data_IF_610847255146
#
_entry.id   IF_610847255146
#
_cell.length_a   1.000
_cell.length_b   1.000
_cell.length_c   1.000
_cell.angle_alpha   90.00
_cell.angle_beta   90.00
_cell.angle_gamma   90.00
#
_symmetry.space_group_name_H-M   'P 1'
#
loop_
_entity.id
_entity.type
_entity.pdbx_description
1 polymer ?
#
# COMPACT_ATOMS: atom_id res chain seq x y z
N UNK A 1 0.05 -24.57 19.24
CA UNK A 1 1.16 -23.33 19.24
C UNK A 1 1.63 -22.72 18.22
N UNK A 2 1.57 -22.70 17.09
CA UNK A 2 1.94 -21.99 15.86
C UNK A 2 1.35 -20.11 15.59
N UNK A 3 1.74 -19.42 16.92
CA UNK A 3 0.98 -18.41 16.44
C UNK A 3 1.75 -17.20 15.76
N UNK A 4 2.97 -17.60 15.38
CA UNK A 4 3.57 -16.61 14.63
C UNK A 4 3.65 -16.63 13.27
N UNK A 5 3.68 -17.99 12.63
CA UNK A 5 3.06 -18.16 10.88
C UNK A 5 2.27 -18.08 10.77
N UNK A 6 0.80 -18.54 11.80
CA UNK A 6 -0.20 -17.79 11.29
C UNK A 6 -0.43 -16.15 11.24
N UNK A 7 0.06 -15.51 12.07
CA UNK A 7 -0.03 -14.25 12.33
C UNK A 7 0.72 -13.62 10.92
N UNK A 8 1.80 -14.03 10.35
CA UNK A 8 2.75 -13.88 9.27
C UNK A 8 1.95 -13.99 7.90
N UNK A 9 1.16 -14.87 8.25
CA UNK A 9 0.55 -15.57 6.58
C UNK A 9 -0.63 -14.57 6.65
N UNK A 10 -1.46 -14.40 8.17
CA UNK A 10 -2.13 -13.32 7.98
C UNK A 10 -2.20 -11.65 7.39
N UNK A 11 -0.90 -11.21 7.90
CA UNK A 11 -0.30 -9.97 6.93
C UNK A 11 0.22 -9.79 5.82
N UNK A 12 0.82 -11.36 5.17
CA UNK A 12 0.89 -11.62 4.17
C UNK A 12 -0.60 -11.55 3.18
N UNK A 13 -1.19 -11.96 3.98
CA UNK A 13 -2.90 -11.97 3.06
C UNK A 13 -3.19 -10.18 2.19
N UNK A 14 -3.78 -9.97 3.93
CA UNK A 14 -4.00 -8.49 4.35
C UNK A 14 -3.33 -7.60 3.19
N UNK A 15 -1.80 -7.83 3.11
CA UNK A 15 -1.08 -6.61 2.47
C UNK A 15 -1.44 -6.97 1.07
N UNK A 16 -1.10 -8.05 0.22
CA UNK A 16 -1.70 -8.80 -1.10
C UNK A 16 -2.85 -8.10 -1.46
N UNK A 17 -4.06 -7.91 -0.18
CA UNK A 17 -5.42 -7.36 -0.75
C UNK A 17 -5.24 -5.99 -0.90
N UNK A 18 -4.69 -5.55 0.05
CA UNK A 18 -4.61 -4.17 -0.20
C UNK A 18 -3.92 -3.41 -1.24
N UNK A 19 -2.51 -4.29 -1.76
CA UNK A 19 -2.05 -3.88 -2.78
C UNK A 19 -3.21 -4.19 -4.29
N UNK A 20 -4.02 -5.01 -4.04
CA UNK A 20 -5.07 -5.24 -4.99
C UNK A 20 -5.70 -4.14 -4.90
N UNK A 21 -6.63 -3.91 -3.65
CA UNK A 21 -7.11 -2.50 -4.05
C UNK A 21 -6.43 -1.09 -4.73
N UNK A 22 -5.25 -1.26 -4.59
CA UNK A 22 -4.38 0.23 -5.06
C UNK A 22 -4.51 0.23 -6.38
N UNK A 23 -4.05 -1.10 -6.91
CA UNK A 23 -4.15 -1.61 -8.24
C UNK A 23 -5.07 -1.04 -8.84
N UNK A 24 -6.73 -1.28 -8.48
CA UNK A 24 -7.46 -1.27 -9.24
C UNK A 24 -8.21 0.38 -8.65
N UNK A 25 -7.78 0.47 -7.69
CA UNK A 25 -7.63 2.46 -7.56
C UNK A 25 -6.69 3.02 -7.62
N UNK A 26 -6.09 3.56 -8.28
CA UNK A 26 -4.23 4.26 -8.07
C UNK A 26 -4.11 5.43 -7.48
N UNK A 27 -5.25 6.15 -7.82
CA UNK A 27 -5.95 7.31 -6.50
C UNK A 27 -5.53 6.99 -5.06
N UNK A 28 -5.98 6.27 -5.04
CA UNK A 28 -5.48 5.05 -3.50
C UNK A 28 -3.66 5.40 -3.39
N UNK A 29 -3.40 6.59 -2.66
CA UNK A 29 -1.84 6.93 -2.65
C UNK A 29 -1.13 5.45 -0.90
N UNK A 30 -2.24 5.90 0.14
CA UNK A 30 -1.51 5.20 1.41
C UNK A 30 -2.57 4.60 1.79
N UNK A 31 -2.61 3.09 2.18
CA UNK A 31 -3.80 2.33 2.48
C UNK A 31 -2.92 1.61 3.60
N UNK A 32 -4.00 1.09 5.04
CA UNK A 32 -3.47 0.62 5.95
C UNK A 32 -4.47 -0.06 7.16
N UNK A 33 -3.99 -1.19 7.32
CA UNK A 33 -5.36 -2.13 8.12
C UNK A 33 -4.44 -2.05 9.62
N UNK A 34 -5.24 -1.38 10.70
CA UNK A 34 -4.82 -1.70 11.87
C UNK A 34 -5.67 -2.19 13.17
N UNK A 35 -5.61 -2.74 13.84
CA UNK A 35 -6.71 -3.80 14.82
C UNK A 35 -7.16 -2.50 16.09
N UNK A 36 -8.22 -2.81 16.69
CA UNK A 36 -8.36 -1.60 18.25
C UNK A 36 -7.30 -1.84 18.81
N UNK A 37 -6.25 -2.40 19.45
CA UNK A 37 -5.24 -1.86 20.17
C UNK A 37 -4.28 -0.94 19.50
N UNK A 38 -4.55 -0.92 18.46
CA UNK A 38 -3.47 0.46 17.22
C UNK A 38 -2.55 -0.33 17.02
N UNK A 39 -2.51 -1.67 17.16
CA UNK A 39 -1.30 -2.70 16.04
C UNK A 39 -1.20 -2.62 14.76
N UNK A 40 -0.69 -2.14 13.66
CA UNK A 40 -0.53 -2.17 12.57
C UNK A 40 -0.67 -3.84 11.85
N UNK A 41 -1.56 -3.98 11.18
CA UNK A 41 -1.64 -5.93 10.89
C UNK A 41 -1.17 -5.30 9.22
N UNK A 42 -1.31 -4.89 8.65
CA UNK A 42 -0.43 -4.58 7.44
C UNK A 42 -0.86 -3.11 6.45
N UNK A 43 0.06 -2.84 5.89
CA UNK A 43 -0.02 -1.82 5.01
C UNK A 43 0.66 -1.87 3.59
N UNK A 44 0.44 -1.04 2.75
CA UNK A 44 0.94 -1.06 1.41
C UNK A 44 2.58 -0.60 1.07
N UNK A 45 2.97 -0.97 0.48
CA UNK A 45 4.13 -1.32 0.32
C UNK A 45 5.03 0.47 0.64
N UNK A 46 3.99 1.41 -0.05
CA UNK A 46 4.66 3.01 -0.25
C UNK A 46 4.32 3.49 1.07
N UNK A 47 3.42 2.89 1.97
CA UNK A 47 3.24 3.88 3.71
C UNK A 47 4.92 3.00 4.90
N UNK A 48 5.30 4.04 5.41
CA UNK A 48 6.11 3.90 5.61
C UNK A 48 6.10 3.38 7.56
N UNK A 49 6.29 2.85 8.05
CA UNK A 49 5.89 2.19 9.39
C UNK A 49 6.00 3.50 10.15
N UNK A 50 6.72 4.53 10.15
CA UNK A 50 6.61 6.02 10.94
C UNK A 50 5.32 6.60 10.74
N UNK A 51 4.87 6.81 9.49
CA UNK A 51 3.97 7.39 9.20
C UNK A 51 2.64 6.43 9.83
N UNK A 52 2.53 5.23 9.73
CA UNK A 52 1.37 4.78 10.22
C UNK A 52 0.93 4.60 11.30
N UNK A 53 2.30 4.44 12.26
CA UNK A 53 2.35 4.49 13.70
C UNK A 53 1.31 5.89 14.05
N UNK A 54 2.17 7.19 13.62
CA UNK A 54 1.61 8.49 13.97
C UNK A 54 -0.06 8.95 13.73
N UNK A 55 -0.31 8.07 11.82
CA UNK A 55 -1.78 8.11 12.09
C UNK A 55 -2.12 7.37 12.81
N UNK A 56 -2.09 6.12 13.51
CA UNK A 56 -3.12 5.69 14.33
C UNK A 56 -3.22 6.11 15.06
N UNK A 57 -1.96 6.53 16.03
CA UNK A 57 -1.71 7.64 16.98
C UNK A 57 -2.60 8.90 17.35
N UNK A 58 -2.73 9.56 16.09
CA UNK A 58 -3.79 10.56 15.85
C UNK A 58 -4.89 10.52 15.74
N UNK A 59 -5.24 9.17 14.88
CA UNK A 59 -6.70 8.53 14.97
C UNK A 59 -7.31 8.44 15.99
N UNK A 60 -6.79 7.66 16.73
CA UNK A 60 -7.01 6.96 18.38
C UNK A 60 -8.26 8.06 18.80
N UNK A 61 -7.83 8.94 19.17
CA UNK A 61 -8.92 10.30 20.20
C UNK A 61 -10.29 9.93 19.57
N UNK A 62 -10.45 10.14 18.30
CA UNK A 62 -11.52 9.86 17.05
C UNK A 62 -12.68 8.33 17.54
N UNK A 63 -11.20 7.08 17.56
CA UNK A 63 -11.79 6.06 18.11
C UNK A 63 -12.60 6.05 19.04
N UNK A 64 -11.63 6.77 20.13
CA UNK A 64 -12.38 5.99 21.34
C UNK A 64 -13.16 7.39 21.80
N UNK A 65 -13.35 8.37 21.22
CA UNK A 65 -14.29 9.44 21.54
C UNK A 65 -16.10 8.88 20.61
N UNK A 66 -16.04 7.95 19.98
CA UNK A 66 -16.79 7.28 19.01
C UNK A 66 -17.92 6.31 19.59
N UNK A 67 -16.81 5.77 20.44
CA UNK A 67 -17.63 4.66 21.46
C UNK A 67 -18.76 5.21 22.29
N UNK A 68 -18.53 6.53 22.37
CA UNK A 68 -19.72 7.38 23.38
C UNK A 68 -20.84 7.80 22.24
N UNK A 69 -20.51 7.92 20.77
CA UNK A 69 -21.45 8.51 20.01
C UNK A 69 -22.67 7.43 18.83
N UNK A 70 -22.27 6.08 19.51
CA UNK A 70 -22.81 4.91 18.43
C UNK A 70 -21.71 4.80 17.59
N UNK A 71 -21.51 3.26 17.70
CA UNK A 71 -20.37 2.96 16.39
C UNK A 71 -20.50 3.56 15.42
N UNK A 72 -19.27 4.45 14.73
CA UNK A 72 -18.16 5.15 14.19
C UNK A 72 -17.94 4.37 12.92
N UNK A 73 -19.30 4.08 11.46
CA UNK A 73 -19.03 3.51 10.44
C UNK A 73 -17.31 3.61 9.74
N UNK A 74 -17.63 5.21 9.37
CA UNK A 74 -16.52 6.17 8.54
C UNK A 74 -16.34 7.13 9.11
N UNK A 75 -14.87 7.70 9.45
CA UNK A 75 -14.95 9.20 9.30
C UNK A 75 -13.49 9.75 8.14
N UNK A 76 -14.40 10.64 7.74
CA UNK A 76 -13.37 10.94 6.62
C UNK A 76 -12.74 12.61 6.91
N UNK A 77 -11.50 13.22 7.12
CA UNK A 77 -10.88 13.98 6.62
C UNK A 77 -10.40 14.69 5.63
N UNK A 78 -10.84 16.01 5.18
CA UNK A 78 -10.78 16.69 4.22
C UNK A 78 -8.83 17.18 4.23
N UNK A 79 -8.33 17.45 3.41
CA UNK A 79 -6.84 18.26 3.31
C UNK A 79 -7.03 19.18 2.05
N UNK A 80 -6.04 19.60 1.45
CA UNK A 80 -5.55 20.61 1.01
C UNK A 80 -5.43 19.66 -0.75
N UNK A 81 -4.55 18.00 -0.14
CA UNK A 81 -4.03 17.13 -1.31
C UNK A 81 -4.48 15.88 -1.39
N UNK A 82 -5.96 16.09 -1.00
CA UNK A 82 -6.68 14.77 -1.04
C UNK A 82 -7.76 14.75 0.56
N UNK A 83 -7.93 13.23 0.95
CA UNK A 83 -8.84 13.01 1.32
C UNK A 83 -8.54 11.65 2.33
N UNK A 84 -8.19 11.75 3.66
CA UNK A 84 -8.08 10.84 4.59
C UNK A 84 -9.30 9.89 4.91
N UNK A 85 -10.09 8.81 4.87
CA UNK A 85 -11.29 8.10 4.96
C UNK A 85 -10.24 6.60 6.20
N UNK A 86 -11.12 6.70 6.96
CA UNK A 86 -10.97 5.41 8.59
C UNK A 86 -12.31 4.68 7.83
N UNK A 87 -11.88 3.23 7.96
CA UNK A 87 -13.46 2.46 7.44
C UNK A 87 -13.56 1.57 8.87
N UNK A 88 -14.29 1.17 9.35
CA UNK A 88 -14.14 0.62 10.73
C UNK A 88 -15.29 -0.91 10.07
N UNK A 89 -14.68 -1.64 10.09
CA UNK A 89 -14.79 -3.11 9.99
C UNK A 89 -14.70 -4.37 11.20
N UNK A 90 -15.70 -4.16 12.08
CA UNK A 90 -15.81 -5.14 13.22
C UNK A 90 -14.89 -4.72 14.62
N UNK A 91 -13.40 -5.43 14.41
CA UNK A 91 -12.25 -4.75 14.95
C UNK A 91 -10.99 -4.33 14.27
N UNK A 92 -11.68 -4.20 13.02
CA UNK A 92 -10.25 -3.57 12.54
C UNK A 92 -10.45 -2.26 11.87
N UNK A 93 -9.61 -1.52 11.70
CA UNK A 93 -9.86 -0.23 11.02
C UNK A 93 -8.62 -0.04 9.71
N UNK A 94 -9.66 0.02 8.57
CA UNK A 94 -8.92 1.00 7.32
C UNK A 94 -8.86 2.05 6.99
N UNK A 95 -7.45 2.90 7.13
CA UNK A 95 -7.07 3.85 6.67
C UNK A 95 -6.65 4.06 5.42
N UNK A 96 -7.46 4.88 4.96
CA UNK A 96 -7.07 5.26 3.25
C UNK A 96 -6.55 6.86 3.32
N UNK A 97 -5.66 6.99 2.10
CA UNK A 97 -5.65 8.19 1.54
C UNK A 97 -5.48 8.43 0.24
N UNK A 98 -5.97 9.07 -0.35
CA UNK A 98 -6.93 9.16 -1.22
C UNK A 98 -6.66 10.97 -2.22
N UNK A 99 -6.05 11.02 -3.43
CA UNK A 99 -6.18 12.40 -3.92
C UNK A 99 -7.19 13.15 -4.14
N UNK A 100 -7.33 14.20 -4.52
CA UNK A 100 -8.56 14.88 -4.52
C UNK A 100 -9.33 14.73 -5.75
N UNK A 101 -8.83 13.80 -6.71
CA UNK A 101 -10.06 13.80 -7.80
C UNK A 101 -10.01 12.54 -7.69
N UNK A 102 -10.14 11.81 -6.91
CA UNK A 102 -10.32 10.06 -6.52
C UNK A 102 -11.93 9.90 -6.58
N UNK A 103 -12.61 8.85 -7.51
CA UNK A 103 -13.48 8.36 -7.28
C UNK A 103 -14.11 8.07 -5.99
N UNK A 104 -14.33 8.63 -4.80
CA UNK A 104 -14.33 7.90 -3.35
C UNK A 104 -15.53 7.66 -3.49
N UNK A 105 -16.51 7.50 -4.43
CA UNK A 105 -17.33 6.38 -4.53
C UNK A 105 -16.88 4.97 -4.93
N UNK A 106 -16.32 4.94 -5.81
CA UNK A 106 -15.77 3.47 -6.53
C UNK A 106 -14.96 3.12 -5.37
N UNK A 107 -14.01 3.76 -4.41
CA UNK A 107 -13.52 3.54 -4.22
C UNK A 107 -13.59 2.40 -2.45
N UNK A 108 -14.78 3.65 -2.17
CA UNK A 108 -15.61 3.15 -0.90
C UNK A 108 -16.58 1.56 -1.06
N UNK A 109 -16.81 1.98 -2.69
CA UNK A 109 -17.60 0.35 -3.12
C UNK A 109 -16.91 -0.79 -3.28
N UNK A 110 -15.68 -0.94 -3.91
CA UNK A 110 -14.51 -1.62 -3.77
C UNK A 110 -13.90 -2.42 -2.27
N UNK A 111 -13.40 -0.64 -1.23
CA UNK A 111 -12.98 -1.44 0.00
C UNK A 111 -14.10 -2.01 0.87
N UNK A 112 -15.06 -1.34 0.89
CA UNK A 112 -16.40 -2.50 1.62
C UNK A 112 -17.11 -3.96 1.13
N UNK A 113 -16.81 -4.34 -0.27
CA UNK A 113 -16.89 -5.59 -0.67
C UNK A 113 -15.47 -6.33 -0.18
N UNK A 114 -14.04 -5.75 -0.57
CA UNK A 114 -13.00 -6.79 -0.54
C UNK A 114 -12.27 -7.23 0.95
N UNK A 115 -12.37 -5.66 1.89
CA UNK A 115 -11.66 -5.79 3.33
C UNK A 115 -12.97 -7.23 3.86
N UNK A 116 -14.06 -6.54 4.07
CA UNK A 116 -14.48 -7.87 4.69
C UNK A 116 -14.42 -9.27 4.46
N UNK A 117 -14.54 -9.51 3.02
CA UNK A 117 -14.36 -10.67 2.85
C UNK A 117 -13.07 -11.24 3.05
N UNK A 118 -11.85 -10.76 2.80
CA UNK A 118 -10.61 -11.11 2.89
C UNK A 118 -10.62 -11.24 4.84
N UNK A 119 -11.12 -10.22 5.79
CA UNK A 119 -10.84 -10.75 7.36
C UNK A 119 -11.96 -11.40 7.44
N UNK A 120 -13.07 -12.35 6.29
CA UNK A 120 -13.32 -13.18 7.19
C UNK A 120 -13.00 -14.46 6.84
N UNK A 121 -12.78 -14.49 5.27
CA UNK A 121 -12.13 -15.76 4.98
C UNK A 121 -10.61 -15.95 5.78
N UNK A 122 -9.81 -14.91 6.21
CA UNK A 122 -8.92 -15.17 7.27
C UNK A 122 -9.21 -16.00 8.01
N UNK A 123 -9.95 -15.22 9.14
CA UNK A 123 -10.93 -15.91 10.47
C UNK A 123 -11.16 -17.19 10.56
N UNK A 124 -12.10 -17.66 8.81
CA UNK A 124 -12.32 -18.80 9.32
C UNK A 124 -11.53 -19.84 8.83
N UNK A 125 -10.06 -19.37 8.38
CA UNK A 125 -9.00 -20.36 7.90
C UNK A 125 -8.23 -20.85 9.19
N UNK A 126 -8.44 -19.73 10.25
CA UNK A 126 -7.57 -19.55 11.47
C UNK A 126 -8.39 -20.58 12.52
N UNK A 127 -9.69 -20.03 12.76
CA UNK A 127 -11.24 -20.86 13.31
C UNK A 127 -11.86 -21.84 12.82
N UNK A 128 -10.67 -23.24 11.59
CA UNK A 128 -11.35 -24.22 10.94
C UNK A 128 -11.46 -25.61 12.31
N UNK A 129 -12.70 -25.70 12.71
CA UNK A 129 -12.50 -27.19 13.55
C UNK A 129 -11.48 -27.88 13.14
N UNK A 130 -10.25 -28.30 14.21
CA UNK A 130 -9.60 -29.66 13.96
C UNK A 130 -11.08 -30.74 13.70
N UNK A 131 -11.04 -30.97 12.52
CA UNK A 131 -12.30 -32.17 12.73
C UNK A 131 -12.86 -32.91 13.89
N UNK A 132 -13.44 -32.54 14.33
CA UNK A 132 -13.72 -33.44 15.03
C UNK A 132 -14.68 -35.01 14.08
N UNK A 133 -13.85 -36.04 14.22
CA UNK A 133 -14.24 -37.05 13.54
C UNK A 133 -15.92 -37.29 13.61
N UNK A 134 -16.29 -37.71 12.11
CA UNK A 134 -17.56 -38.36 12.51
C UNK A 134 -18.15 -39.24 13.07
N UNK A 135 -18.30 -39.01 14.37
CA UNK A 135 -18.87 -39.97 15.13
C UNK A 135 -20.08 -40.41 14.42
N UNK A 136 -20.24 -42.01 13.84
CA UNK A 136 -21.18 -42.83 13.27
C UNK A 136 -22.05 -42.75 14.12
N UNK A 137 -23.24 -42.58 12.85
CA UNK A 137 -24.96 -42.51 13.88
C UNK A 137 -24.58 -43.81 14.51
N UNK A 138 -25.09 -43.85 16.10
CA UNK A 138 -26.14 -44.81 16.52
C UNK A 138 -27.53 -44.64 16.65
N UNK A 139 -28.25 -45.06 16.19
CA UNK A 139 -29.69 -45.13 16.78
C UNK A 139 -29.60 -46.07 18.21
N UNK A 140 -30.46 -45.17 19.22
CA UNK A 140 -31.00 -45.78 20.49
C UNK A 140 -31.04 -44.14 21.12
N UNK A 141 -32.12 -43.84 21.80
CA UNK A 141 -34.05 -44.34 21.76
C UNK A 141 -34.35 -42.95 22.30
N UNK A 142 -35.64 -42.85 21.56
CA UNK A 142 -36.24 -41.56 22.50
C UNK A 142 -36.74 -42.01 23.98
N UNK A 143 -36.34 -41.08 24.61
CA UNK A 143 -37.36 -40.85 26.02
C UNK A 143 -37.28 -39.27 26.47
N UNK A 144 -38.43 -38.31 26.50
CA UNK A 144 -38.95 -37.25 26.81
C UNK A 144 -39.74 -37.13 28.13
N UNK A 145 -40.22 -36.48 29.11
CA UNK A 145 -39.45 -35.51 29.94
C UNK A 145 -39.64 -35.98 31.70
N UNK A 146 -39.59 -35.72 32.29
CA UNK A 146 -40.45 -35.16 33.78
C UNK A 146 -39.73 -34.65 34.93
N UNK A 147 -40.26 -32.97 34.79
CA UNK A 147 -39.96 -32.07 36.16
C UNK A 147 -39.96 -33.17 37.04
N UNK A 148 -39.08 -32.36 37.78
CA UNK A 148 -39.72 -32.08 39.54
C UNK A 148 -39.01 -31.07 40.60
N UNK A 149 -39.62 -30.32 40.78
CA UNK A 149 -38.78 -29.23 41.99
C UNK A 149 -38.33 -29.71 43.24
N UNK A 150 -37.24 -29.32 43.68
CA UNK A 150 -37.40 -29.59 45.67
C UNK A 150 -36.58 -28.50 46.33
N UNK A 151 -37.05 -27.40 46.65
CA UNK A 151 -36.13 -26.29 47.65
C UNK A 151 -35.61 -26.72 48.49
N UNK A 152 -34.80 -26.31 49.32
CA UNK A 152 -34.66 -26.20 51.02
C UNK A 152 -33.59 -25.30 51.51
N UNK A 153 -34.03 -24.66 52.28
CA UNK A 153 -33.30 -23.28 53.13
C UNK A 153 -32.30 -23.64 53.78
N UNK A 154 -31.49 -23.02 54.06
CA UNK A 154 -30.99 -22.65 55.83
C UNK A 154 -29.76 -21.49 55.29
N UNK A 155 -30.11 -20.69 56.24
CA UNK A 155 -29.06 -19.78 56.94
C UNK A 155 -28.53 -19.79 58.17
N UNK A 156 -28.08 -18.68 58.70
CA UNK A 156 -27.31 -17.56 59.07
C UNK A 156 -25.58 -17.32 58.74
N UNK A 157 -24.79 -16.45 58.67
CA UNK A 157 -24.25 -15.46 60.17
C UNK A 157 -22.95 -14.65 59.23
N UNK A 158 -23.62 -13.50 59.72
CA UNK A 158 -22.53 -12.04 59.91
C UNK A 158 -21.56 -11.46 59.70
N UNK A 159 -21.70 -10.55 58.62
CA UNK A 159 -20.99 -9.21 58.83
C UNK A 159 -19.08 -9.34 58.35
N UNK A 160 -19.03 -8.14 57.61
CA UNK A 160 -18.78 -6.67 58.33
C UNK A 160 -18.69 -5.49 57.02
N UNK A 161 -18.96 -4.62 57.45
CA UNK A 161 -18.26 -3.18 56.49
C UNK A 161 -16.73 -2.70 56.65
N UNK A 162 -16.25 -2.52 55.48
CA UNK A 162 -15.47 -1.60 55.63
C UNK A 162 -15.23 -0.64 54.41
N UNK A 163 -15.48 0.83 54.75
CA UNK A 163 -15.91 1.93 53.78
C UNK A 163 -14.89 2.59 53.58
N UNK A 164 -14.17 3.14 52.63
CA UNK A 164 -12.48 4.50 52.15
C UNK A 164 -13.27 5.04 51.07
N UNK A 165 -13.26 6.50 51.39
CA UNK A 165 -13.67 6.95 50.26
C UNK A 165 -12.06 7.79 49.58
N UNK A 166 -12.21 8.05 48.80
CA UNK A 166 -11.28 8.56 48.33
C UNK A 166 -11.13 9.77 46.83
N UNK A 167 -11.52 11.34 47.49
CA UNK A 167 -11.00 12.25 46.62
C UNK A 167 -11.40 12.40 45.72
N UNK A 168 -11.42 13.22 44.98
CA UNK A 168 -11.34 14.07 43.27
C UNK A 168 -10.97 15.49 43.55
N UNK A 169 -9.82 15.89 42.79
CA UNK A 169 -9.09 17.27 42.43
C UNK A 169 -8.55 17.19 41.42
N UNK A 170 -9.24 18.00 40.57
CA UNK A 170 -9.32 18.80 39.59
C UNK A 170 -8.03 18.42 38.54
N UNK A 171 -7.99 18.88 37.19
CA UNK A 171 -6.94 19.07 35.91
C UNK A 171 -7.07 19.96 35.60
N UNK A 172 -6.55 21.23 35.32
CA UNK A 172 -6.72 22.39 34.84
C UNK A 172 -7.37 22.20 33.40
N UNK A 173 -8.80 23.16 33.14
CA UNK A 173 -9.31 23.48 32.24
C UNK A 173 -8.44 24.23 30.79
N UNK A 174 -8.42 23.63 29.58
CA UNK A 174 -8.90 24.69 28.47
C UNK A 174 -7.57 25.49 27.79
N UNK A 175 -6.82 24.65 26.73
CA UNK A 175 -6.50 25.05 25.59
C UNK A 175 -7.40 24.78 24.56
N UNK A 176 -8.05 25.18 23.52
CA UNK A 176 -9.07 25.13 22.57
C UNK A 176 -8.48 24.21 22.09
N UNK A 177 -9.28 22.71 22.27
CA UNK A 177 -9.42 21.66 20.97
C UNK A 177 -9.18 22.03 19.78
N UNK A 178 -9.12 23.20 19.32
CA UNK A 178 -9.01 23.70 17.71
C UNK A 178 -7.88 24.29 17.78
N UNK A 179 -7.20 24.64 18.83
CA UNK A 179 -5.53 24.85 18.64
C UNK A 179 -4.47 24.26 18.69
N UNK A 180 -5.05 22.85 19.02
CA UNK A 180 -4.27 21.67 19.07
C UNK A 180 -4.34 20.95 17.97
N UNK A 181 -5.44 20.80 17.66
CA UNK A 181 -5.74 20.37 16.28
C UNK A 181 -4.86 21.14 14.87
N UNK A 182 -4.88 22.47 15.09
CA UNK A 182 -4.16 23.74 14.40
C UNK A 182 -3.05 23.61 14.22
N UNK A 183 -2.31 23.21 15.54
CA UNK A 183 -1.07 23.17 15.83
C UNK A 183 -0.28 21.67 15.04
N UNK A 184 -1.50 20.68 15.22
CA UNK A 184 -0.63 19.55 14.89
C UNK A 184 -1.00 19.54 13.09
N UNK A 185 -2.05 20.02 12.70
CA UNK A 185 -1.52 20.16 11.42
C UNK A 185 -0.59 21.41 11.00
N UNK A 186 -0.34 22.62 11.48
CA UNK A 186 0.84 23.17 10.92
C UNK A 186 2.23 21.83 11.33
N UNK A 187 2.11 20.82 12.48
CA UNK A 187 3.14 20.54 12.46
C UNK A 187 3.94 19.52 11.54
N UNK A 188 2.08 19.17 10.72
CA UNK A 188 2.67 18.08 9.51
C UNK A 188 3.20 18.67 8.17
N UNK A 189 2.63 19.85 8.19
CA UNK A 189 2.61 20.58 6.95
C UNK A 189 4.08 21.36 6.98
N UNK A 190 4.79 21.63 7.82
CA UNK A 190 6.34 21.97 8.53
C UNK A 190 7.30 21.04 8.44
N UNK A 191 6.62 20.01 8.94
CA UNK A 191 7.65 18.71 7.94
C UNK A 191 7.54 18.18 6.91
N UNK A 192 6.34 18.66 5.84
CA UNK A 192 6.68 18.43 4.82
C UNK A 192 7.40 19.14 3.69
N UNK A 193 7.23 20.72 4.63
CA UNK A 193 8.15 21.57 3.98
C UNK A 193 9.43 21.60 4.15
N UNK A 194 9.54 21.14 5.26
CA UNK A 194 11.29 20.47 5.97
C UNK A 194 12.09 19.96 4.84
N UNK A 195 11.04 18.60 4.91
CA UNK A 195 11.59 17.87 3.72
C UNK A 195 11.66 18.29 2.23
N UNK A 196 11.22 19.15 2.05
CA UNK A 196 10.86 20.05 0.70
C UNK A 196 11.98 20.39 0.39
N UNK A 197 12.20 21.22 1.21
CA UNK A 197 13.63 22.38 1.61
C UNK A 197 14.71 21.74 1.72
N UNK A 198 15.05 20.68 2.59
CA UNK A 198 16.57 20.12 2.52
C UNK A 198 16.53 19.15 1.44
N UNK A 199 15.67 19.01 0.41
CA UNK A 199 16.17 18.59 -0.72
C UNK A 199 16.32 19.73 -1.71
N UNK A 200 15.78 21.07 -1.18
CA UNK A 200 16.47 21.84 -2.34
C UNK A 200 17.59 22.15 -2.11
N UNK A 201 17.80 22.78 -0.58
CA UNK A 201 19.40 22.82 -0.17
C UNK A 201 20.95 21.64 -0.61
N UNK A 202 19.80 20.50 -0.37
CA UNK A 202 20.72 19.33 -0.85
C UNK A 202 21.24 19.80 -2.51
N UNK A 203 20.29 20.56 -3.09
CA UNK A 203 20.26 20.63 -4.81
C UNK A 203 21.14 22.15 -4.64
N UNK A 204 21.56 22.89 -4.34
CA UNK A 204 22.44 24.25 -4.20
C UNK A 204 23.52 24.73 -3.40
N UNK A 205 24.65 23.62 -3.47
CA UNK A 205 25.88 23.80 -4.25
C UNK A 205 26.95 22.89 -2.88
N UNK A 206 28.45 22.91 -3.67
CA UNK A 206 29.03 22.93 -4.55
C UNK A 206 29.45 21.83 -5.37
N UNK A 207 28.89 22.37 -7.15
CA UNK A 207 29.06 21.17 -8.16
C UNK A 207 31.34 20.67 -8.00
N UNK A 208 31.23 19.82 -7.35
CA UNK A 208 32.48 18.57 -7.49
C UNK A 208 32.16 18.27 -8.76
N UNK A 209 32.94 18.62 -9.84
CA UNK A 209 33.25 17.64 -11.01
C UNK A 209 32.94 16.30 -10.96
N UNK A 210 31.62 15.33 -11.58
CA UNK A 210 31.96 13.97 -12.53
C UNK A 210 33.19 13.85 -13.32
N UNK A 211 34.83 13.93 -12.70
CA UNK A 211 35.18 13.55 -13.44
C UNK A 211 35.13 12.40 -14.31
N UNK A 212 35.38 12.23 -15.79
CA UNK A 212 34.83 11.38 -16.32
C UNK A 212 34.16 11.92 -17.47
N UNK A 213 34.11 12.92 -17.75
CA UNK A 213 33.39 13.27 -19.27
C UNK A 213 34.23 12.54 -20.43
N UNK A 214 33.86 11.18 -20.33
CA UNK A 214 34.38 10.64 -22.00
C UNK A 214 33.39 10.80 -23.33
N UNK A 215 33.34 12.32 -23.48
CA UNK A 215 32.72 12.55 -25.07
C UNK A 215 32.64 11.50 -25.18
N UNK A 216 31.42 11.19 -25.87
CA UNK A 216 31.03 9.73 -26.49
C UNK A 216 31.09 9.87 -28.11
N UNK A 217 32.18 8.73 -28.43
CA UNK A 217 33.02 9.45 -29.64
C UNK A 217 31.82 9.67 -30.67
N UNK A 218 32.03 10.85 -31.90
CA UNK A 218 30.55 10.89 -32.54
C UNK A 218 29.78 9.95 -33.70
N UNK A 219 30.61 8.83 -33.62
CA UNK A 219 30.06 7.77 -34.35
C UNK A 219 29.25 7.04 -33.62
N UNK A 220 29.26 6.16 -32.20
CA UNK A 220 28.34 5.96 -31.11
C UNK A 220 27.15 6.30 -30.93
N UNK A 221 27.38 7.83 -30.74
CA UNK A 221 25.91 8.58 -30.57
C UNK A 221 25.29 8.87 -31.55
N UNK A 222 25.95 8.83 -33.05
CA UNK A 222 25.40 8.79 -34.57
C UNK A 222 24.20 7.50 -34.65
N UNK A 223 24.92 6.48 -34.84
CA UNK A 223 24.38 5.09 -34.74
C UNK A 223 23.57 4.70 -33.59
N UNK A 224 23.76 4.93 -32.49
CA UNK A 224 22.14 5.12 -31.60
C UNK A 224 21.05 6.09 -31.58
N UNK A 225 21.35 6.95 -32.19
CA UNK A 225 19.98 8.03 -32.72
C UNK A 225 19.40 7.44 -34.65
N UNK A 226 19.77 6.80 -35.14
CA UNK A 226 19.75 6.35 -35.92
C UNK A 226 19.04 4.65 -35.73
N UNK A 227 19.04 4.19 -35.14
CA UNK A 227 18.47 3.25 -33.85
C UNK A 227 16.88 3.24 -33.04
N UNK A 228 16.70 4.70 -32.93
CA UNK A 228 15.67 4.86 -32.57
C UNK A 228 14.53 4.21 -32.98
N UNK A 229 13.68 4.02 -32.30
CA UNK A 229 12.07 3.84 -32.23
C UNK A 229 10.98 4.49 -31.70
N UNK A 230 10.12 4.95 -32.14
CA UNK A 230 8.81 5.35 -31.24
C UNK A 230 8.06 4.06 -31.20
N UNK A 231 7.77 4.09 -29.56
CA UNK A 231 7.10 3.00 -29.07
C UNK A 231 5.54 3.42 -28.50
N UNK A 232 4.51 2.61 -28.11
CA UNK A 232 3.25 3.00 -27.76
C UNK A 232 3.65 2.68 -26.03
N UNK A 233 3.87 3.06 -25.20
CA UNK A 233 3.56 2.71 -23.78
C UNK A 233 2.37 1.52 -23.22
N UNK A 234 2.91 0.75 -22.71
CA UNK A 234 2.28 -0.77 -22.33
C UNK A 234 2.55 -0.79 -20.77
N UNK A 235 1.05 -0.81 -19.95
CA UNK A 235 1.79 -0.96 -18.38
C UNK A 235 2.14 -2.60 -18.33
N UNK A 236 3.50 -2.71 -17.72
CA UNK A 236 3.77 -3.44 -17.46
C UNK A 236 3.23 -4.64 -15.65
N UNK A 237 2.41 -5.31 -16.06
CA UNK A 237 1.14 -5.54 -14.80
C UNK A 237 1.61 -6.88 -14.26
N UNK A 238 1.60 -7.23 -13.16
CA UNK A 238 1.80 -9.03 -12.32
C UNK A 238 2.61 -8.02 -11.03
N UNK A 239 2.38 -9.63 -9.88
CA UNK A 239 2.88 -9.45 -8.86
C UNK A 239 4.04 -9.26 -8.36
N UNK A 240 4.89 -10.00 -9.79
CA UNK A 240 6.26 -10.51 -9.34
C UNK A 240 7.11 -9.23 -11.00
N UNK A 241 6.44 -8.37 -11.42
CA UNK A 241 7.11 -7.56 -12.33
C UNK A 241 8.63 -6.69 -11.71
N UNK A 242 9.43 -6.66 -12.33
CA UNK A 242 10.88 -5.99 -12.07
C UNK A 242 10.34 -4.42 -11.97
N UNK A 243 10.77 -3.74 -11.20
CA UNK A 243 9.69 -2.32 -11.14
C UNK A 243 10.94 -1.41 -11.66
N UNK A 244 12.22 -1.57 -12.10
CA UNK A 244 13.49 -1.23 -12.60
C UNK A 244 13.50 -1.76 -14.34
N UNK A 245 12.91 -2.56 -14.63
CA UNK A 245 13.01 -3.30 -16.01
C UNK A 245 11.72 -2.73 -16.64
N UNK A 246 12.30 -2.84 -18.24
CA UNK A 246 11.60 -1.94 -19.14
C UNK A 246 11.62 -3.23 -20.14
N UNK A 247 10.68 -3.58 -20.60
CA UNK A 247 10.70 -5.04 -21.83
C UNK A 247 9.98 -4.53 -23.04
N UNK A 248 10.83 -4.86 -24.12
CA UNK A 248 10.62 -4.22 -25.36
C UNK A 248 10.56 -5.77 -26.33
N UNK A 249 10.18 -5.77 -27.41
CA UNK A 249 10.12 -6.60 -28.58
C UNK A 249 11.43 -7.50 -28.29
N UNK A 250 11.21 -8.77 -28.43
CA UNK A 250 12.54 -9.64 -29.13
C UNK A 250 13.39 -9.39 -29.95
N UNK A 251 12.42 -8.90 -31.68
CA UNK A 251 12.71 -8.67 -32.78
C UNK A 251 13.90 -7.49 -32.72
N UNK A 252 13.23 -6.21 -32.08
CA UNK A 252 14.08 -5.10 -31.99
C UNK A 252 15.05 -4.80 -30.90
N UNK A 253 15.18 -5.81 -29.98
CA UNK A 253 16.57 -6.20 -29.06
C UNK A 253 17.35 -7.17 -30.23
N UNK A 254 17.03 -7.55 -31.55
CA UNK A 254 18.07 -8.48 -32.08
C UNK A 254 18.55 -7.39 -33.18
N UNK A 255 17.37 -6.76 -33.59
CA UNK A 255 17.64 -5.86 -34.76
C UNK A 255 18.65 -4.71 -34.18
N UNK A 256 18.61 -4.29 -33.21
CA UNK A 256 19.87 -3.17 -32.71
C UNK A 256 21.08 -3.84 -31.96
N UNK A 257 21.07 -5.28 -31.69
CA UNK A 257 21.91 -6.22 -31.71
C UNK A 257 22.73 -6.43 -32.77
N UNK A 258 22.09 -6.49 -34.29
CA UNK A 258 22.93 -6.78 -35.05
C UNK A 258 23.09 -5.51 -35.89
N UNK A 259 22.43 -4.44 -35.80
CA UNK A 259 22.69 -2.83 -36.52
C UNK A 259 24.07 -2.54 -35.40
N UNK A 260 24.84 -2.85 -34.31
CA UNK A 260 25.46 -2.31 -33.48
C UNK A 260 26.60 -3.53 -33.31
N UNK A 261 26.21 -4.35 -33.95
CA UNK A 261 27.52 -5.38 -33.89
C UNK A 261 27.59 -5.78 -32.12
N UNK A 262 26.58 -5.95 -31.59
CA UNK A 262 26.59 -6.15 -29.84
C UNK A 262 25.48 -7.78 -29.67
N UNK A 263 25.95 -8.51 -29.23
CA UNK A 263 25.64 -9.65 -28.51
C UNK A 263 24.14 -9.43 -28.26
N UNK A 264 23.92 -8.61 -27.45
CA UNK A 264 22.89 -8.36 -26.51
C UNK A 264 22.98 -6.83 -26.12
N UNK A 265 21.65 -6.21 -25.95
CA UNK A 265 21.31 -4.92 -25.21
C UNK A 265 20.61 -4.99 -24.03
N UNK A 266 21.55 -4.18 -23.24
CA UNK A 266 21.05 -4.38 -21.93
C UNK A 266 20.57 -3.17 -21.22
N UNK A 267 20.97 -2.48 -21.78
CA UNK A 267 20.41 -1.08 -21.58
C UNK A 267 19.65 0.06 -22.79
N UNK A 268 18.08 0.89 -22.26
CA UNK A 268 17.79 1.44 -23.16
C UNK A 268 17.87 2.92 -22.97
N UNK A 269 17.84 3.60 -23.95
CA UNK A 269 17.27 5.31 -22.96
C UNK A 269 15.77 5.71 -23.80
N UNK A 270 15.02 6.08 -22.93
CA UNK A 270 13.99 6.32 -23.19
C UNK A 270 13.52 8.03 -22.97
N UNK A 271 12.87 8.28 -24.30
CA UNK A 271 13.09 9.91 -24.49
C UNK A 271 11.30 10.12 -24.26
N UNK A 272 10.79 10.83 -23.69
CA UNK A 272 9.35 11.16 -23.89
C UNK A 272 9.05 12.49 -24.90
N UNK A 273 7.83 12.65 -25.11
CA UNK A 273 7.35 13.56 -25.49
C UNK A 273 7.79 15.59 -25.16
N UNK A 274 8.25 15.27 -23.84
CA UNK A 274 8.29 16.11 -23.69
C UNK A 274 9.83 16.47 -23.19
N UNK A 275 10.35 15.89 -23.62
CA UNK A 275 11.81 15.96 -23.85
C UNK A 275 12.54 15.31 -22.77
N UNK A 276 12.08 14.68 -21.65
CA UNK A 276 12.43 14.13 -20.77
C UNK A 276 13.09 12.21 -21.10
N UNK A 277 14.70 12.54 -20.91
CA UNK A 277 15.68 11.35 -21.34
C UNK A 277 15.83 10.30 -19.94
N UNK A 278 15.76 9.23 -19.73
CA UNK A 278 15.64 8.46 -18.82
C UNK A 278 16.66 7.36 -19.33
N UNK A 279 17.56 6.63 -18.65
CA UNK A 279 18.12 4.73 -19.16
C UNK A 279 17.54 3.72 -17.80
N UNK A 280 17.30 2.69 -18.78
CA UNK A 280 16.69 1.81 -17.89
C UNK A 280 17.32 0.17 -18.30
N UNK A 281 17.45 -0.56 -17.84
CA UNK A 281 17.33 -2.02 -17.88
C UNK A 281 16.20 -2.54 -19.09
N UNK A 282 16.83 -3.15 -19.88
CA UNK A 282 15.94 -3.64 -20.94
C UNK A 282 15.79 -5.42 -20.99
N UNK A 283 14.79 -6.16 -21.31
CA UNK A 283 14.69 -7.28 -21.06
C UNK A 283 13.66 -7.70 -21.98
N UNK A 284 13.40 -8.69 -23.52
CA UNK A 284 12.66 -9.18 -23.82
C UNK A 284 11.27 -9.57 -23.20
N UNK A 285 10.17 -9.46 -23.75
CA UNK A 285 8.80 -9.04 -23.87
C UNK A 285 8.51 -10.65 -24.06
N UNK A 286 8.43 -11.78 -22.98
CA UNK A 286 8.16 -12.94 -22.71
C UNK A 286 7.19 -13.65 -22.84
N UNK A 287 6.09 -13.38 -23.65
CA UNK A 287 4.65 -14.07 -23.99
C UNK A 287 4.54 -13.37 -25.44
N UNK A 288 4.87 -14.47 -26.28
CA UNK A 288 4.68 -14.27 -28.13
C UNK A 288 3.33 -13.14 -28.67
N UNK A 289 2.49 -13.47 -27.66
CA UNK A 289 1.33 -12.97 -27.94
C UNK A 289 0.88 -11.50 -27.11
N UNK A 290 2.13 -11.14 -26.53
CA UNK A 290 2.09 -9.69 -26.45
C UNK A 290 3.44 -9.07 -26.96
N UNK A 291 4.46 -9.79 -27.78
CA UNK A 291 5.49 -9.12 -28.37
C UNK A 291 5.08 -8.88 -29.51
N UNK A 292 4.37 -7.82 -29.60
CA UNK A 292 4.11 -6.94 -30.57
C UNK A 292 5.22 -5.62 -30.93
N UNK A 293 5.68 -5.90 -32.36
CA UNK A 293 6.22 -4.62 -32.55
C UNK A 293 5.41 -3.41 -32.58
N UNK A 294 6.25 -2.77 -31.77
CA UNK A 294 5.46 -1.09 -31.73
C UNK A 294 4.62 -0.59 -30.42
N UNK A 295 5.11 -1.69 -29.34
CA UNK A 295 4.70 -1.68 -27.40
C UNK A 295 6.05 -1.69 -27.07
N UNK A 296 5.95 -0.48 -25.91
CA UNK A 296 6.91 -0.76 -24.59
C UNK A 296 6.36 -1.40 -23.67
N UNK A 297 7.00 -2.40 -22.59
CA UNK A 297 5.93 -2.49 -21.67
C UNK A 297 7.08 -1.98 -20.10
N UNK A 298 6.08 -0.31 -19.79
CA UNK A 298 6.89 -0.02 -18.74
C UNK A 298 6.43 -0.50 -17.28
N UNK A 299 6.72 -0.73 -16.11
CA UNK A 299 6.51 -0.43 -14.70
C UNK A 299 6.10 0.56 -14.30
N UNK A 300 4.96 0.79 -13.53
CA UNK A 300 4.19 2.05 -13.05
C UNK A 300 5.10 2.97 -12.11
N UNK A 301 5.86 2.55 -11.23
CA UNK A 301 7.11 3.79 -11.43
C UNK A 301 7.85 4.36 -12.26
N UNK A 302 8.31 3.39 -13.34
CA UNK A 302 8.94 4.29 -14.25
C UNK A 302 7.86 5.38 -14.88
N UNK A 303 6.56 5.01 -15.21
CA UNK A 303 5.84 5.45 -15.80
C UNK A 303 5.84 6.98 -15.07
N UNK A 304 5.59 7.00 -13.72
CA UNK A 304 5.39 8.11 -12.65
C UNK A 304 6.48 8.96 -12.72
N UNK A 305 8.09 8.42 -13.08
CA UNK A 305 9.37 8.80 -12.71
C UNK A 305 9.44 9.80 -13.60
N UNK A 306 8.88 9.18 -15.10
CA UNK A 306 8.87 9.92 -16.54
C UNK A 306 8.04 10.80 -16.52
N UNK A 307 6.54 11.09 -16.10
CA UNK A 307 5.34 11.37 -16.27
C UNK A 307 4.72 11.11 -17.73
N UNK A 308 4.48 9.66 -18.13
CA UNK A 308 4.22 9.00 -18.58
C UNK A 308 3.24 8.29 -18.37
N UNK A 309 2.16 7.80 -19.11
CA UNK A 309 1.22 6.77 -18.80
C UNK A 309 0.75 5.78 -19.98
N UNK A 310 0.66 4.71 -20.06
CA UNK A 310 -0.29 3.19 -20.58
C UNK A 310 -0.91 4.19 -21.57
N UNK A 311 -0.54 4.13 -23.09
CA UNK A 311 -1.11 4.81 -24.58
C UNK A 311 0.01 5.88 -25.04
N UNK A 312 0.52 6.80 -24.20
CA UNK A 312 1.35 7.82 -24.49
C UNK A 312 3.22 7.10 -25.41
N UNK A 313 3.12 8.01 -26.31
CA UNK A 313 4.51 7.45 -27.24
C UNK A 313 5.53 8.10 -26.71
N UNK A 314 6.52 7.05 -26.88
CA UNK A 314 7.86 7.52 -26.41
C UNK A 314 9.03 7.30 -27.30
N UNK A 315 10.15 7.62 -27.45
CA UNK A 315 11.06 7.19 -28.67
C UNK A 315 12.24 6.77 -27.43
N UNK A 316 12.51 5.17 -27.83
CA UNK A 316 13.51 4.35 -27.29
C UNK A 316 14.62 3.95 -28.24
N UNK A 317 15.64 4.70 -27.63
CA UNK A 317 17.27 4.14 -28.29
C UNK A 317 18.11 3.17 -27.71
N UNK A 318 18.67 2.13 -28.09
CA UNK A 318 19.78 1.52 -27.52
C UNK A 318 21.00 2.12 -27.19
N UNK A 319 21.15 2.10 -25.85
CA UNK A 319 22.22 2.48 -24.75
C UNK A 319 23.33 1.86 -24.52
N UNK A 320 24.51 1.68 -25.41
CA UNK A 320 25.47 0.54 -25.20
C UNK A 320 26.41 1.50 -23.98
N UNK A 321 26.75 1.58 -23.34
CA UNK A 321 28.09 2.17 -21.99
C UNK A 321 28.87 1.37 -22.42
N UNK A 322 30.07 1.22 -22.77
CA UNK A 322 31.48 0.54 -22.60
C UNK A 322 31.71 -0.02 -21.86
N UNK A 323 31.43 -1.43 -21.34
CA UNK A 323 32.22 -1.90 -20.06
C UNK A 323 33.47 -2.10 -20.35
N UNK A 324 33.83 -1.63 -18.98
CA UNK A 324 35.25 -1.24 -18.39
C UNK A 324 36.08 -2.41 -18.50
#
# INVERSE_FOLDING_TARGET
MNSGADKELHSIVLKDALDEIINACPDIRNVFLFNKKGEVEAGNTETSPVAMIRAVTALRYIIESSESAGDVETVIVEGSEGKITLNCFGQHYLVTVTSENADVKYVNLLIRVIIPTVLRLIERLSSAPTAAQPEAPSLAEAQIPAQTETLSETHPETAQAVTEETEEAEIPQAAGENEILLKTAEILLRETEATLEERKEEAEAPKEKPEGEETPTPETSQENMKNAVQLIVESLEGLLAPQDVVRVSSEILIEWGSALNVKSIETVEIETLDGKTARFKVKPIKDSKLDKKGVIQIPGKIQQALKIKSGDLVKVKPAIGEKT
#
